data_IF_312568580154
#
_entry.id   IF_312568580154
#
_cell.length_a   1.000
_cell.length_b   1.000
_cell.length_c   1.000
_cell.angle_alpha   90.00
_cell.angle_beta   90.00
_cell.angle_gamma   90.00
#
_symmetry.space_group_name_H-M   'P 1'
#
loop_
_entity.id
_entity.type
_entity.pdbx_description
1 polymer ?
#
# COMPACT_ATOMS: atom_id res chain seq x y z
N UNK A 1 18.02 41.58 39.47
CA UNK A 1 17.90 41.83 37.59
C UNK A 1 19.25 41.05 36.80
N UNK A 2 19.19 40.20 36.25
CA UNK A 2 20.77 40.09 35.44
C UNK A 2 20.44 40.34 34.54
N UNK A 3 21.49 40.96 33.67
CA UNK A 3 21.64 41.57 31.95
C UNK A 3 22.38 40.59 31.27
N UNK A 4 21.79 40.20 30.04
CA UNK A 4 21.97 39.69 29.37
C UNK A 4 22.86 40.10 27.98
N UNK A 5 24.17 40.89 27.69
CA UNK A 5 24.55 41.03 26.67
C UNK A 5 24.57 40.44 24.94
N UNK A 6 23.58 40.31 24.17
CA UNK A 6 23.90 39.45 22.77
C UNK A 6 25.26 39.95 22.16
N UNK A 7 26.17 39.32 21.85
CA UNK A 7 27.54 39.41 21.03
C UNK A 7 27.08 40.54 19.45
N UNK A 8 28.46 41.27 19.30
CA UNK A 8 28.58 41.85 18.25
C UNK A 8 28.59 41.24 16.88
N UNK A 9 27.42 41.91 15.37
CA UNK A 9 27.23 41.43 14.56
C UNK A 9 28.26 41.06 13.69
N UNK A 10 28.24 40.23 12.79
CA UNK A 10 29.30 39.55 11.30
C UNK A 10 28.98 41.30 10.26
N UNK A 11 29.67 41.12 8.93
CA UNK A 11 30.02 42.10 8.36
C UNK A 11 28.67 41.86 7.56
N UNK A 12 28.48 43.25 7.02
CA UNK A 12 27.15 43.08 6.26
C UNK A 12 27.50 43.41 4.89
N UNK A 13 26.76 42.70 3.94
CA UNK A 13 26.89 42.69 2.37
C UNK A 13 26.39 43.81 1.90
N UNK A 14 26.81 44.66 0.39
CA UNK A 14 26.25 45.74 0.41
C UNK A 14 25.00 45.32 -0.52
N UNK A 15 23.89 46.19 -0.48
CA UNK A 15 23.00 45.92 -1.44
C UNK A 15 22.56 45.84 -2.80
N UNK A 16 21.84 44.86 -3.26
CA UNK A 16 20.75 45.06 -4.91
C UNK A 16 19.49 45.45 -4.39
N UNK A 17 18.79 46.35 -5.02
CA UNK A 17 17.87 47.03 -4.73
C UNK A 17 16.66 46.02 -5.66
N UNK A 18 15.35 46.43 -4.74
CA UNK A 18 14.43 46.03 -5.24
C UNK A 18 14.07 46.54 -6.53
N UNK A 19 13.35 45.42 -7.37
CA UNK A 19 12.30 46.14 -8.42
C UNK A 19 11.34 45.40 -8.94
N UNK A 20 10.08 45.54 -8.17
CA UNK A 20 8.86 44.65 -8.47
C UNK A 20 8.24 44.91 -9.68
N UNK A 21 8.75 45.19 -11.21
CA UNK A 21 7.85 45.48 -12.19
C UNK A 21 8.75 44.96 -13.69
N UNK A 22 8.59 43.79 -14.33
CA UNK A 22 8.86 43.01 -15.24
C UNK A 22 8.08 42.00 -15.81
N UNK A 23 7.35 42.59 -16.93
CA UNK A 23 6.50 42.00 -17.63
C UNK A 23 7.13 40.29 -18.26
N UNK A 24 6.66 39.54 -17.75
CA UNK A 24 6.43 38.61 -18.40
C UNK A 24 6.15 37.98 -19.56
N UNK A 25 6.82 37.95 -20.81
CA UNK A 25 5.56 37.86 -22.31
C UNK A 25 5.72 36.29 -22.56
N UNK A 26 4.71 36.11 -22.50
CA UNK A 26 3.91 34.88 -23.56
C UNK A 26 3.95 34.59 -24.57
N UNK A 27 4.75 33.48 -24.63
CA UNK A 27 5.24 32.25 -26.01
C UNK A 27 3.55 32.25 -26.78
N UNK A 28 3.01 33.01 -27.68
CA UNK A 28 2.32 32.91 -28.59
C UNK A 28 2.86 32.51 -30.11
N UNK A 29 2.01 31.05 -30.38
CA UNK A 29 1.48 30.89 -31.97
C UNK A 29 2.50 29.86 -32.62
N UNK A 30 2.14 29.20 -33.52
CA UNK A 30 0.99 29.29 -34.25
C UNK A 30 0.77 28.35 -35.48
N UNK A 31 0.10 26.70 -35.25
CA UNK A 31 0.19 25.73 -36.15
C UNK A 31 -1.37 25.20 -36.04
N UNK A 32 -2.50 26.12 -36.22
CA UNK A 32 -3.77 25.06 -37.31
C UNK A 32 -4.04 23.74 -37.33
N UNK A 33 -5.64 24.11 -36.69
CA UNK A 33 -6.33 23.34 -37.08
C UNK A 33 -6.62 22.35 -38.71
N UNK A 34 -7.17 21.28 -38.98
CA UNK A 34 -7.43 20.25 -39.75
C UNK A 34 -8.80 19.40 -39.48
N UNK A 35 -9.90 20.12 -40.25
CA UNK A 35 -11.22 19.13 -39.70
C UNK A 35 -11.69 18.69 -41.02
N UNK A 36 -12.62 17.94 -41.62
CA UNK A 36 -13.20 17.49 -42.67
C UNK A 36 -13.26 16.25 -42.42
N UNK A 37 -13.86 15.08 -43.13
CA UNK A 37 -15.79 15.27 -43.28
C UNK A 37 -16.62 14.23 -42.67
N UNK A 38 -18.14 14.73 -42.87
CA UNK A 38 -19.03 14.19 -42.28
C UNK A 38 -19.44 13.66 -43.74
N UNK A 39 -19.49 12.23 -44.10
CA UNK A 39 -20.92 11.26 -44.96
C UNK A 39 -22.18 10.96 -44.46
N UNK A 40 -22.92 11.11 -45.88
CA UNK A 40 -24.48 11.66 -46.02
C UNK A 40 -24.98 9.99 -45.48
N UNK A 41 -26.23 9.93 -44.98
CA UNK A 41 -26.98 8.92 -44.75
C UNK A 41 -28.48 8.71 -46.47
N UNK A 42 -28.31 7.37 -46.90
CA UNK A 42 -29.32 7.80 -48.07
C UNK A 42 -30.10 6.57 -47.60
N UNK A 43 -31.34 6.00 -48.10
CA UNK A 43 -32.46 5.26 -48.12
C UNK A 43 -32.45 4.87 -49.64
N UNK A 44 -33.26 3.39 -49.35
CA UNK A 44 -34.25 2.61 -50.21
C UNK A 44 -33.85 1.27 -50.82
N UNK A 45 -34.43 0.73 -50.99
CA UNK A 45 -34.73 -1.11 -51.62
C UNK A 45 -35.22 -1.49 -52.70
N UNK A 46 -34.76 -2.79 -52.63
CA UNK A 46 -35.84 -3.88 -53.88
C UNK A 46 -34.44 -3.73 -55.05
N UNK A 47 -34.22 -4.71 -56.04
CA UNK A 47 -35.14 -5.71 -56.83
C UNK A 47 -34.23 -6.77 -57.43
N UNK A 48 -34.72 -7.94 -57.44
CA UNK A 48 -34.51 -9.24 -58.40
C UNK A 48 -33.38 -9.04 -59.70
N UNK A 49 -33.01 -10.26 -59.46
CA UNK A 49 -33.04 -11.29 -60.78
C UNK A 49 -31.11 -11.75 -61.67
N UNK A 50 -32.01 -12.92 -61.69
CA UNK A 50 -31.07 -13.70 -63.05
C UNK A 50 -29.93 -14.95 -62.79
N UNK A 51 -29.79 -16.09 -62.64
CA UNK A 51 -28.68 -16.71 -63.55
C UNK A 51 -29.21 -17.10 -64.53
N UNK A 52 -28.22 -18.39 -65.70
CA UNK A 52 -27.99 -19.50 -65.27
C UNK A 52 -26.57 -20.06 -65.47
N UNK A 53 -26.21 -21.13 -65.81
CA UNK A 53 -26.21 -22.53 -66.19
C UNK A 53 -25.60 -23.43 -65.26
N UNK A 54 -25.70 -24.87 -65.88
CA UNK A 54 -25.07 -26.14 -64.76
C UNK A 54 -24.00 -26.53 -66.06
N UNK A 55 -23.75 -27.79 -65.96
CA UNK A 55 -24.22 -29.32 -65.47
C UNK A 55 -23.39 -29.71 -64.43
N UNK A 56 -23.79 -30.71 -63.48
CA UNK A 56 -25.08 -31.82 -63.95
C UNK A 56 -24.35 -33.60 -63.81
N UNK A 57 -24.97 -34.31 -62.87
CA UNK A 57 -24.82 -35.23 -62.56
C UNK A 57 -23.84 -35.75 -61.24
N UNK A 58 -24.14 -36.55 -60.49
CA UNK A 58 -24.99 -37.73 -59.91
C UNK A 58 -24.67 -38.40 -58.83
N UNK A 59 -25.30 -38.35 -57.59
CA UNK A 59 -25.25 -38.64 -56.10
C UNK A 59 -24.59 -40.13 -55.55
N UNK A 60 -23.29 -40.22 -55.00
CA UNK A 60 -23.24 -41.74 -54.09
C UNK A 60 -23.50 -41.84 -52.77
N UNK A 61 -24.23 -42.51 -52.15
CA UNK A 61 -24.39 -42.85 -50.70
C UNK A 61 -23.41 -43.65 -50.16
N UNK A 62 -22.50 -43.37 -48.81
CA UNK A 62 -21.24 -44.04 -47.86
C UNK A 62 -20.68 -43.46 -47.45
N UNK A 63 -21.29 -43.38 -46.33
CA UNK A 63 -20.05 -42.90 -45.27
C UNK A 63 -19.53 -43.58 -44.47
N UNK A 64 -17.62 -43.73 -44.43
CA UNK A 64 -17.42 -43.81 -42.94
C UNK A 64 -17.23 -42.79 -42.11
N UNK A 65 -17.11 -43.23 -40.62
CA UNK A 65 -17.02 -41.82 -39.69
C UNK A 65 -15.68 -41.63 -39.46
N UNK A 66 -14.81 -40.77 -39.58
CA UNK A 66 -13.62 -40.47 -39.34
C UNK A 66 -13.42 -39.83 -37.84
N UNK A 67 -12.07 -40.27 -37.45
CA UNK A 67 -11.91 -40.21 -35.89
C UNK A 67 -11.63 -38.68 -36.04
N UNK A 68 -11.85 -37.90 -34.68
CA UNK A 68 -12.16 -36.48 -34.63
C UNK A 68 -10.69 -35.46 -34.07
N UNK A 69 -10.58 -34.51 -34.66
CA UNK A 69 -9.33 -34.31 -34.95
C UNK A 69 -8.23 -33.60 -33.62
N UNK A 70 -6.99 -33.68 -32.99
CA UNK A 70 -6.91 -33.56 -31.73
C UNK A 70 -6.04 -32.32 -32.47
N UNK A 71 -6.49 -31.00 -32.50
CA UNK A 71 -5.47 -29.65 -32.16
C UNK A 71 -6.26 -28.95 -31.87
N UNK A 72 -6.44 -28.80 -30.51
CA UNK A 72 -6.38 -27.45 -30.13
C UNK A 72 -5.78 -27.65 -28.32
N UNK A 73 -4.53 -28.07 -27.58
CA UNK A 73 -3.96 -28.06 -26.52
C UNK A 73 -3.19 -27.07 -25.92
N UNK A 74 -2.47 -25.73 -26.74
CA UNK A 74 -1.67 -25.29 -26.78
C UNK A 74 -2.16 -23.92 -26.13
N UNK A 75 -3.76 -23.19 -26.16
CA UNK A 75 -4.29 -22.38 -25.52
C UNK A 75 -4.22 -22.59 -24.01
N UNK A 76 -4.62 -24.09 -23.55
CA UNK A 76 -4.46 -24.32 -22.23
C UNK A 76 -3.97 -23.97 -21.18
N UNK A 77 -2.58 -24.16 -21.60
CA UNK A 77 -1.51 -23.77 -21.10
C UNK A 77 -1.07 -22.55 -20.55
N UNK A 78 -1.47 -21.47 -21.32
CA UNK A 78 -0.44 -20.01 -20.77
C UNK A 78 -1.71 -19.89 -19.83
N UNK A 79 -3.00 -19.85 -19.93
CA UNK A 79 -3.35 -19.81 -18.77
C UNK A 79 -3.29 -20.75 -17.37
N UNK A 80 -2.92 -21.96 -17.55
CA UNK A 80 -2.65 -23.13 -16.78
C UNK A 80 -1.11 -22.34 -15.99
N UNK A 81 -0.43 -21.84 -16.19
CA UNK A 81 1.19 -21.13 -16.25
C UNK A 81 1.05 -19.90 -15.21
N UNK A 82 0.02 -18.87 -16.04
CA UNK A 82 -0.25 -17.86 -14.52
C UNK A 82 -0.71 -18.36 -13.27
N UNK A 83 -2.40 -19.24 -13.77
CA UNK A 83 -2.69 -19.70 -12.63
C UNK A 83 -1.74 -20.56 -11.82
N UNK A 84 -0.84 -21.50 -12.28
CA UNK A 84 0.46 -22.19 -11.85
C UNK A 84 0.90 -21.58 -10.66
N UNK A 85 1.40 -20.22 -10.50
CA UNK A 85 1.99 -19.31 -10.48
C UNK A 85 1.33 -18.70 -9.25
N UNK A 86 0.10 -18.70 -9.51
CA UNK A 86 -0.26 -17.96 -8.42
C UNK A 86 -0.95 -18.96 -7.49
N UNK A 87 -1.05 -19.99 -7.60
CA UNK A 87 -1.66 -21.30 -7.05
C UNK A 87 -0.51 -21.95 -6.13
N UNK A 88 0.51 -21.88 -6.78
CA UNK A 88 1.77 -21.90 -6.14
C UNK A 88 2.40 -21.22 -5.37
N UNK A 89 2.03 -19.61 -5.37
CA UNK A 89 2.74 -18.62 -4.33
C UNK A 89 1.30 -18.49 -3.09
N UNK A 90 -0.03 -18.57 -3.45
CA UNK A 90 -1.03 -18.99 -2.45
C UNK A 90 -0.90 -20.53 -1.87
N UNK A 91 -0.10 -21.73 -2.37
CA UNK A 91 0.10 -22.82 -1.61
C UNK A 91 1.44 -22.41 -0.74
N UNK A 92 2.38 -21.94 -1.11
CA UNK A 92 3.18 -21.55 0.09
C UNK A 92 2.95 -20.48 0.25
N UNK A 93 2.49 -19.72 0.36
CA UNK A 93 1.85 -18.44 1.87
C UNK A 93 1.13 -19.58 2.83
N UNK A 94 -0.07 -20.52 2.23
CA UNK A 94 -0.64 -21.45 3.07
C UNK A 94 -0.20 -22.06 4.13
N UNK A 95 0.76 -22.57 3.25
CA UNK A 95 1.68 -23.67 3.85
C UNK A 95 2.69 -23.26 4.53
N UNK A 96 2.83 -21.86 4.92
CA UNK A 96 3.53 -20.93 5.63
C UNK A 96 2.83 -20.54 6.59
N UNK A 97 1.63 -20.69 6.61
CA UNK A 97 0.71 -20.32 7.49
C UNK A 97 0.37 -21.85 8.78
N UNK A 98 0.35 -22.43 7.27
CA UNK A 98 -0.55 -24.07 7.88
C UNK A 98 0.43 -24.90 9.28
N UNK A 99 1.37 -25.09 7.75
CA UNK A 99 2.63 -25.98 9.04
C UNK A 99 2.89 -24.82 9.97
N UNK A 100 2.93 -23.36 9.96
CA UNK A 100 2.76 -22.91 11.52
C UNK A 100 1.80 -23.05 12.26
N UNK A 101 0.89 -23.78 11.36
CA UNK A 101 -0.55 -24.18 12.35
C UNK A 101 -0.52 -25.44 13.16
N UNK A 102 0.81 -25.50 13.85
CA UNK A 102 1.24 -26.61 15.07
C UNK A 102 0.20 -25.74 16.02
N UNK A 103 -0.70 -26.71 17.12
CA UNK A 103 -1.48 -26.49 18.01
C UNK A 103 -0.68 -26.34 19.40
N UNK A 104 0.28 -24.94 19.57
CA UNK A 104 0.86 -24.81 20.32
C UNK A 104 1.22 -23.05 20.43
N UNK A 105 1.17 -22.36 21.65
CA UNK A 105 1.58 -20.87 21.63
C UNK A 105 2.19 -20.65 21.52
N UNK A 106 2.76 -19.75 20.75
CA UNK A 106 4.40 -18.63 20.37
C UNK A 106 4.45 -18.38 18.96
N UNK A 107 3.90 -17.37 18.39
CA UNK A 107 4.79 -16.91 16.91
C UNK A 107 5.34 -17.51 15.51
N UNK A 108 6.39 -17.07 14.69
CA UNK A 108 7.02 -17.69 13.79
C UNK A 108 7.89 -17.96 13.74
N UNK A 109 8.64 -19.20 13.25
CA UNK A 109 9.56 -20.33 13.27
C UNK A 109 10.72 -18.80 13.07
N UNK A 110 10.63 -17.65 11.94
CA UNK A 110 11.79 -16.96 12.16
C UNK A 110 11.54 -15.67 12.37
N UNK A 111 12.49 -14.65 12.31
CA UNK A 111 11.91 -13.03 12.26
C UNK A 111 11.37 -12.68 10.93
N UNK A 112 12.52 -12.81 10.03
CA UNK A 112 11.70 -12.47 8.61
C UNK A 112 10.35 -12.80 8.51
N UNK A 113 10.11 -14.21 8.66
CA UNK A 113 8.77 -14.73 8.38
C UNK A 113 7.71 -14.34 9.71
N UNK A 114 7.30 -13.90 10.84
CA UNK A 114 7.08 -12.87 11.45
C UNK A 114 6.57 -11.57 10.53
N UNK A 115 7.60 -10.89 10.08
CA UNK A 115 7.05 -9.57 9.39
C UNK A 115 6.83 -9.58 7.93
N UNK A 116 6.97 -10.96 7.16
CA UNK A 116 6.46 -11.26 6.09
C UNK A 116 4.90 -11.77 6.57
N UNK A 117 4.50 -12.73 7.60
CA UNK A 117 3.26 -12.99 7.76
C UNK A 117 2.50 -11.94 8.17
N UNK A 118 2.96 -10.87 9.09
CA UNK A 118 1.98 -9.34 9.67
C UNK A 118 2.13 -8.75 8.25
N UNK A 119 2.72 -8.85 7.27
CA UNK A 119 2.61 -8.19 6.19
C UNK A 119 1.41 -8.64 5.12
N UNK A 120 1.58 -10.16 5.06
CA UNK A 120 0.78 -10.85 4.14
C UNK A 120 -0.82 -10.49 4.97
N UNK A 121 -0.90 -10.88 6.46
CA UNK A 121 -2.25 -10.55 6.91
C UNK A 121 -2.72 -9.11 7.01
N UNK A 122 -2.21 -8.61 6.79
CA UNK A 122 -2.25 -6.73 6.29
C UNK A 122 -2.87 -6.53 5.13
N UNK A 123 -2.32 -7.40 4.12
CA UNK A 123 -2.48 -7.17 2.50
C UNK A 123 -3.46 -8.15 2.28
N UNK A 124 -4.04 -9.03 3.33
CA UNK A 124 -5.38 -10.04 3.28
C UNK A 124 -6.45 -9.00 3.73
N UNK A 125 -6.33 -8.05 4.44
CA UNK A 125 -7.42 -7.26 5.24
C UNK A 125 -7.76 -7.72 6.65
N UNK A 126 -6.91 -9.14 6.84
CA UNK A 126 -7.32 -9.35 8.02
C UNK A 126 -6.67 -9.21 9.57
N UNK A 127 -6.89 -8.07 10.17
CA UNK A 127 -6.83 -7.12 11.26
C UNK A 127 -6.03 -8.30 12.36
N UNK A 128 -7.19 -9.09 12.85
CA UNK A 128 -6.71 -10.40 14.22
C UNK A 128 -5.73 -10.94 13.81
N UNK A 129 -5.65 -11.78 12.37
CA UNK A 129 -4.20 -11.96 12.22
C UNK A 129 -2.70 -10.85 12.25
N UNK A 130 -3.04 -9.80 11.80
CA UNK A 130 -2.02 -9.03 11.81
C UNK A 130 -1.69 -8.51 13.20
N UNK A 131 -2.52 -8.45 14.33
CA UNK A 131 -1.93 -8.07 15.36
C UNK A 131 -2.03 -9.15 16.42
N UNK A 132 -2.06 -10.73 15.86
CA UNK A 132 -1.23 -12.05 16.50
C UNK A 132 -0.14 -12.03 16.03
N UNK A 133 0.61 -10.88 14.96
CA UNK A 133 2.55 -10.71 15.24
C UNK A 133 2.95 -9.74 15.77
N UNK A 134 1.91 -9.26 16.65
CA UNK A 134 2.50 -8.24 18.18
C UNK A 134 2.73 -8.61 19.31
N UNK A 135 4.08 -8.25 19.91
CA UNK A 135 3.88 -8.58 21.38
C UNK A 135 3.00 -7.35 21.86
N UNK A 136 3.03 -5.99 21.54
CA UNK A 136 2.79 -4.93 22.55
C UNK A 136 0.83 -4.98 21.92
N UNK A 137 0.35 -5.50 22.61
CA UNK A 137 -1.24 -5.39 21.76
C UNK A 137 -2.01 -3.85 22.55
N UNK A 138 -2.28 -3.17 21.58
CA UNK A 138 -2.89 -2.30 21.69
C UNK A 138 -4.37 -1.46 22.30
N UNK A 139 -4.01 -0.91 23.53
CA UNK A 139 -4.93 -0.15 24.06
C UNK A 139 -6.31 -0.36 24.13
N UNK A 140 -6.76 0.13 22.51
CA UNK A 140 -8.06 0.28 21.97
C UNK A 140 -7.48 -0.53 20.72
N UNK A 141 -9.03 -1.29 19.72
CA UNK A 141 -9.01 -1.72 18.38
C UNK A 141 -10.02 -0.59 17.30
N UNK A 142 -10.11 0.21 18.01
CA UNK A 142 -11.19 1.25 17.42
C UNK A 142 -10.67 1.40 15.75
N UNK A 143 -9.57 1.69 15.31
CA UNK A 143 -9.24 1.37 13.80
C UNK A 143 -8.64 0.74 13.69
N UNK A 144 -8.23 -0.69 14.44
CA UNK A 144 -7.60 -1.98 14.25
C UNK A 144 -8.43 -3.31 13.35
N UNK A 145 -9.26 -3.35 12.70
CA UNK A 145 -10.20 -4.00 11.92
C UNK A 145 -10.47 -4.28 10.92
N UNK A 146 -10.70 -5.28 10.40
CA UNK A 146 -10.85 -5.73 9.30
C UNK A 146 -11.76 -5.12 8.35
N UNK A 147 -12.85 -4.16 8.65
CA UNK A 147 -13.59 -3.33 8.09
C UNK A 147 -12.61 -2.24 7.82
N UNK A 148 -11.83 -1.41 8.53
CA UNK A 148 -10.79 -0.15 7.95
C UNK A 148 -9.86 -0.72 7.39
N UNK A 149 -9.20 -2.18 7.55
CA UNK A 149 -7.55 -2.53 6.82
C UNK A 149 -8.02 -2.62 5.49
N UNK A 150 -9.57 -3.30 5.04
CA UNK A 150 -9.83 -3.40 3.55
C UNK A 150 -10.46 -2.34 3.08
N UNK A 151 -10.58 -0.87 3.78
CA UNK A 151 -10.45 0.16 3.16
C UNK A 151 -9.34 0.52 2.82
N UNK A 152 -8.22 1.05 3.73
CA UNK A 152 -6.80 1.05 3.74
C UNK A 152 -6.55 0.31 2.19
N UNK A 153 -6.41 -1.01 2.48
CA UNK A 153 -6.01 -2.02 1.04
C UNK A 153 -6.73 -1.68 -0.37
N UNK A 154 -8.01 -0.98 -0.30
CA UNK A 154 -8.99 -0.78 -1.17
C UNK A 154 -8.22 0.35 -2.04
N UNK A 155 -7.63 1.27 -1.42
CA UNK A 155 -7.23 2.74 -1.28
C UNK A 155 -5.50 2.71 -2.01
N UNK A 156 -4.70 1.96 -1.01
CA UNK A 156 -3.31 1.49 -1.49
C UNK A 156 -3.13 0.36 -1.08
N UNK A 157 -3.33 -0.61 -2.06
CA UNK A 157 -3.04 -2.20 -2.02
C UNK A 157 -1.77 -2.58 -1.68
N UNK A 158 -1.64 -3.05 -0.57
CA UNK A 158 -0.37 -3.63 0.01
C UNK A 158 0.95 -4.74 -0.89
N UNK A 159 1.55 -4.36 -1.43
CA UNK A 159 2.56 -5.57 -2.81
C UNK A 159 3.89 -5.41 -2.09
N UNK A 160 4.48 -6.22 -2.97
CA UNK A 160 5.91 -5.99 -3.18
C UNK A 160 7.06 -6.32 -1.68
N UNK A 161 6.42 -7.23 -0.97
CA UNK A 161 7.01 -7.61 0.36
C UNK A 161 8.27 -8.52 -0.09
N UNK A 162 9.31 -7.91 0.48
CA UNK A 162 10.71 -8.06 0.33
C UNK A 162 11.22 -8.45 2.24
N UNK A 163 11.66 -9.31 2.65
CA UNK A 163 12.55 -9.34 3.57
C UNK A 163 14.41 -9.34 2.85
N UNK A 164 15.14 -8.54 3.18
CA UNK A 164 16.37 -8.09 2.46
C UNK A 164 17.55 -8.40 3.48
N UNK A 165 17.38 -8.39 4.43
CA UNK A 165 18.51 -8.64 5.89
C UNK A 165 17.37 -9.21 6.77
N UNK A 166 18.03 -10.04 7.68
CA UNK A 166 17.62 -10.55 8.74
C UNK A 166 18.60 -10.81 10.16
N UNK A 167 18.46 -9.75 10.89
CA UNK A 167 19.97 -9.74 11.64
C UNK A 167 19.53 -10.06 13.11
N UNK A 168 18.50 -11.14 13.48
CA UNK A 168 18.23 -11.52 14.13
C UNK A 168 19.14 -12.74 15.00
N UNK A 169 20.07 -12.30 15.31
CA UNK A 169 20.79 -13.24 16.34
C UNK A 169 20.57 -13.74 17.43
N UNK A 170 20.79 -15.07 17.39
CA UNK A 170 20.28 -16.13 18.80
C UNK A 170 19.79 -15.59 20.59
N UNK A 171 19.83 -14.26 20.37
CA UNK A 171 19.39 -13.99 22.04
C UNK A 171 17.88 -13.56 21.98
N UNK A 172 17.52 -13.95 20.94
CA UNK A 172 15.84 -13.62 20.93
C UNK A 172 15.23 -11.97 20.57
N UNK A 173 16.19 -11.13 20.44
CA UNK A 173 15.83 -9.74 20.05
C UNK A 173 16.67 -10.22 18.31
N UNK A 174 15.49 -9.10 17.25
CA UNK A 174 16.50 -9.16 16.06
C UNK A 174 16.01 -7.92 15.34
N UNK A 175 16.69 -7.58 14.11
CA UNK A 175 15.96 -6.39 13.29
C UNK A 175 16.18 -6.97 11.67
N UNK A 176 14.61 -7.00 11.74
CA UNK A 176 14.85 -7.17 10.06
C UNK A 176 14.24 -6.16 9.10
N UNK A 177 15.01 -6.36 7.82
CA UNK A 177 15.33 -5.17 7.06
C UNK A 177 13.82 -5.56 5.94
N UNK A 178 12.95 -4.71 6.08
CA UNK A 178 12.01 -5.00 4.74
C UNK A 178 11.49 -4.04 4.11
N UNK A 179 11.05 -4.59 2.87
CA UNK A 179 10.69 -3.59 1.73
C UNK A 179 9.50 -3.69 1.52
N UNK A 180 8.18 -2.79 1.76
CA UNK A 180 6.78 -3.25 0.94
C UNK A 180 6.60 -1.68 -0.09
N UNK A 181 5.70 -2.26 -0.87
CA UNK A 181 4.62 -1.30 -1.49
C UNK A 181 3.32 -0.98 -0.89
N UNK A 182 2.85 0.44 -0.70
CA UNK A 182 1.50 1.02 -0.10
C UNK A 182 1.07 1.28 -1.06
N UNK A 183 0.52 0.65 -2.16
CA UNK A 183 -0.47 2.37 -3.39
C UNK A 183 0.96 2.24 -4.13
N UNK A 184 1.45 3.46 -4.27
CA UNK A 184 2.30 4.20 -4.99
C UNK A 184 3.77 4.18 -4.13
N UNK A 185 3.15 4.45 -3.10
CA UNK A 185 4.16 4.52 -1.92
C UNK A 185 5.41 3.20 -1.74
N UNK A 186 6.59 3.55 -1.81
CA UNK A 186 7.60 2.18 -1.12
C UNK A 186 8.19 2.72 -0.02
N UNK A 187 7.61 1.78 1.46
CA UNK A 187 8.58 1.40 2.22
C UNK A 187 10.01 1.11 2.21
N UNK A 188 10.65 1.27 2.96
CA UNK A 188 12.17 0.69 3.11
C UNK A 188 12.65 0.87 4.59
N UNK A 189 11.94 0.24 5.63
CA UNK A 189 12.53 0.20 7.08
C UNK A 189 13.19 -1.23 7.96
N UNK A 190 13.98 -0.77 8.23
CA UNK A 190 14.62 -2.15 9.46
C UNK A 190 12.92 -2.34 10.65
N UNK A 191 12.39 -3.36 10.98
CA UNK A 191 11.42 -3.47 12.01
C UNK A 191 12.04 -3.93 13.31
N UNK A 192 11.75 -4.06 14.63
CA UNK A 192 12.34 -4.80 15.68
C UNK A 192 11.09 -5.93 16.14
N UNK A 193 11.96 -7.09 16.08
CA UNK A 193 10.95 -8.30 16.45
C UNK A 193 12.05 -8.89 17.90
N UNK A 194 11.07 -9.71 18.28
CA UNK A 194 11.65 -10.64 19.20
C UNK A 194 10.97 -11.94 19.73
N UNK A 195 11.38 -12.73 20.36
CA UNK A 195 10.87 -13.94 20.85
C UNK A 195 10.00 -13.59 21.96
N UNK A 196 8.70 -14.29 21.25
CA UNK A 196 7.79 -14.31 22.50
C UNK A 196 7.20 -15.58 22.60
N UNK A 197 7.60 -16.14 23.86
CA UNK A 197 6.37 -18.08 24.31
C UNK A 197 6.69 -18.72 23.09
N UNK A 198 8.29 -18.61 22.60
CA UNK A 198 9.15 -19.77 21.72
C UNK A 198 8.99 -18.98 20.04
N UNK A 199 8.15 -17.91 19.82
CA UNK A 199 8.13 -17.80 18.32
C UNK A 199 8.63 -16.36 17.82
N UNK A 200 9.40 -15.83 17.06
CA UNK A 200 8.94 -14.59 16.74
C UNK A 200 8.21 -13.84 16.35
N UNK A 201 7.68 -12.41 16.87
CA UNK A 201 6.81 -10.90 16.94
C UNK A 201 7.21 -9.83 16.50
N UNK A 202 6.85 -8.99 15.95
CA UNK A 202 6.82 -7.37 16.31
C UNK A 202 6.92 -6.92 17.25
N UNK A 203 7.62 -6.47 17.87
CA UNK A 203 7.45 -5.39 19.46
C UNK A 203 5.92 -5.24 18.85
N UNK A 204 5.51 -4.13 17.73
CA UNK A 204 4.11 -3.46 17.87
C UNK A 204 3.95 -4.04 16.34
N UNK A 205 2.45 -4.40 16.33
CA UNK A 205 1.72 -4.67 15.38
C UNK A 205 0.80 -3.42 14.92
N UNK A 206 0.72 -2.18 15.54
CA UNK A 206 0.25 -1.12 15.20
C UNK A 206 0.24 -0.22 15.45
N UNK A 207 0.46 1.20 14.53
CA UNK A 207 1.30 2.73 14.88
C UNK A 207 0.43 3.32 15.94
N UNK A 208 1.26 3.47 17.34
CA UNK A 208 0.12 4.82 18.33
C UNK A 208 0.47 6.12 17.63
N UNK A 209 -0.35 6.76 17.98
CA UNK A 209 -0.41 7.83 17.79
C UNK A 209 -1.08 8.82 18.91
N UNK A 210 -0.17 9.24 20.16
CA UNK A 210 -0.71 10.51 20.89
C UNK A 210 -1.40 11.60 20.26
N UNK A 211 -2.11 11.58 21.45
CA UNK A 211 -3.18 13.57 21.39
C UNK A 211 -1.94 14.89 20.84
N UNK A 212 -0.65 14.64 21.50
CA UNK A 212 0.36 15.54 20.86
C UNK A 212 0.52 15.34 19.37
N UNK A 213 0.90 13.75 18.90
CA UNK A 213 1.12 14.10 17.64
C UNK A 213 -0.13 15.04 16.44
N UNK A 214 -0.95 15.15 17.21
CA UNK A 214 -2.55 16.01 16.18
C UNK A 214 -2.70 17.02 16.92
N UNK A 215 -2.07 17.45 18.27
CA UNK A 215 -2.15 18.58 18.86
C UNK A 215 -0.97 19.70 19.55
N UNK A 216 -0.53 20.48 18.05
CA UNK A 216 -0.20 21.24 18.51
C UNK A 216 -0.49 22.48 19.48
N UNK A 217 0.10 22.59 20.95
CA UNK A 217 -0.22 22.94 22.03
C UNK A 217 -1.56 24.20 21.72
N UNK A 218 -2.45 23.98 22.24
CA UNK A 218 -3.98 25.39 22.04
C UNK A 218 -4.64 25.31 20.57
N UNK A 219 -3.99 23.92 19.61
CA UNK A 219 -5.10 24.55 18.57
C UNK A 219 -6.88 23.99 18.26
N UNK A 220 -7.27 24.49 18.85
CA UNK A 220 -8.75 24.25 18.60
C UNK A 220 -9.25 23.13 17.22
N UNK A 221 -8.61 23.59 16.36
CA UNK A 221 -8.89 22.57 15.05
C UNK A 221 -8.37 21.20 15.11
N UNK A 222 -7.09 20.84 15.65
CA UNK A 222 -6.47 19.55 15.80
C UNK A 222 -8.12 18.47 16.44
N UNK A 223 -8.81 19.13 17.38
CA UNK A 223 -9.63 18.69 17.85
C UNK A 223 -11.09 18.01 16.68
N UNK A 224 -11.29 18.71 15.69
CA UNK A 224 -12.16 18.24 14.24
C UNK A 224 -11.62 17.44 13.73
N UNK A 225 -10.40 16.56 13.75
CA UNK A 225 -9.59 15.66 13.08
C UNK A 225 -10.24 14.59 13.75
N UNK A 226 -10.56 13.79 12.49
CA UNK A 226 -11.19 12.31 12.13
C UNK A 226 -10.80 11.82 11.49
N UNK A 227 -10.50 10.08 11.72
CA UNK A 227 -10.10 8.89 11.34
C UNK A 227 -10.57 8.70 10.68
N UNK A 228 -11.08 7.98 9.22
CA UNK A 228 -12.33 6.88 8.87
C UNK A 228 -13.87 7.21 9.41
N UNK A 229 -13.85 8.81 9.57
CA UNK A 229 -14.96 9.47 9.89
C UNK A 229 -15.34 9.81 10.83
N UNK A 230 -14.49 9.12 12.21
CA UNK A 230 -14.44 9.08 13.31
C UNK A 230 -13.56 10.28 14.42
N UNK A 231 -13.94 10.98 15.19
CA UNK A 231 -13.31 11.40 15.74
C UNK A 231 -11.89 11.38 16.81
N UNK A 232 -10.60 11.83 16.62
CA UNK A 232 -9.36 11.09 17.70
C UNK A 232 -9.11 12.35 18.47
N UNK A 233 -9.70 13.23 18.49
CA UNK A 233 -9.23 14.48 19.57
C UNK A 233 -8.56 13.82 20.73
N UNK A 234 -7.79 14.69 21.06
CA UNK A 234 -6.98 14.58 22.41
C UNK A 234 -6.70 12.90 23.09
N UNK A 235 -6.93 11.81 22.09
CA UNK A 235 -6.90 10.15 22.53
C UNK A 235 -6.04 9.34 21.71
N UNK A 236 -4.57 8.61 22.55
CA UNK A 236 -4.08 7.80 21.66
C UNK A 236 -5.10 6.85 21.28
N UNK A 237 -4.85 6.84 19.67
CA UNK A 237 -5.16 5.93 19.03
C UNK A 237 -3.84 5.37 18.19
N UNK A 238 -4.88 3.71 18.15
CA UNK A 238 -4.08 3.19 17.26
C UNK A 238 -4.03 2.42 15.66
N UNK A 239 -3.31 2.71 14.45
CA UNK A 239 -4.13 2.35 13.02
C UNK A 239 -2.89 1.23 13.11
N UNK A 240 -3.23 0.54 11.57
CA UNK A 240 -1.95 -0.38 10.69
C UNK A 240 -1.66 0.61 9.43
N UNK A 241 -0.34 0.66 9.25
CA UNK A 241 0.14 1.29 8.26
C UNK A 241 -0.29 1.16 7.40
N UNK A 242 -0.81 1.70 6.02
CA UNK A 242 -1.50 1.96 5.18
C UNK A 242 -1.77 3.59 4.74
N UNK A 243 -2.76 3.70 3.98
CA UNK A 243 -3.59 4.76 3.58
C UNK A 243 -4.64 5.30 4.73
N UNK A 244 -4.85 6.47 5.49
CA UNK A 244 -5.87 6.98 6.43
C UNK A 244 -6.74 7.43 5.84
N UNK A 245 -8.03 7.37 5.79
CA UNK A 245 -8.91 8.70 5.50
C UNK A 245 -9.31 9.68 6.82
N UNK A 246 -8.10 10.74 6.20
CA UNK A 246 -7.90 11.91 7.33
C UNK A 246 -9.00 12.85 6.80
N UNK A 247 -9.75 13.50 7.83
CA UNK A 247 -10.95 14.09 7.34
C UNK A 247 -10.57 15.26 8.84
N UNK A 248 -12.05 16.47 8.88
CA UNK A 248 -12.69 17.19 9.73
C UNK A 248 -14.08 17.48 10.12
N UNK A 249 -14.61 17.61 11.41
CA UNK A 249 -15.63 18.16 11.39
C UNK A 249 -15.69 19.26 11.15
N UNK A 250 -15.18 20.42 10.86
CA UNK A 250 -14.96 21.20 10.43
C UNK A 250 -14.97 21.78 8.70
N UNK A 251 -16.49 21.67 7.70
CA UNK A 251 -16.00 22.19 6.75
C UNK A 251 -15.40 23.51 6.30
N UNK A 252 -14.57 23.66 6.86
CA UNK A 252 -13.20 25.04 6.81
C UNK A 252 -12.23 25.01 6.93
N UNK A 253 -11.77 23.55 6.69
CA UNK A 253 -10.53 23.13 7.38
C UNK A 253 -10.16 21.65 6.43
N UNK A 254 -8.82 22.02 5.33
CA UNK A 254 -8.30 21.30 4.75
C UNK A 254 -7.27 20.20 5.59
N UNK A 255 -7.62 19.27 5.89
CA UNK A 255 -6.32 18.23 6.86
C UNK A 255 -5.79 17.53 5.31
N UNK A 256 -4.63 17.68 5.86
CA UNK A 256 -3.42 16.45 4.84
C UNK A 256 -2.77 15.74 6.02
N UNK A 257 -2.04 14.85 5.72
CA UNK A 257 -0.92 14.08 6.28
C UNK A 257 0.12 13.57 5.84
N UNK A 258 0.99 13.14 6.26
CA UNK A 258 2.16 12.09 5.29
C UNK A 258 1.35 11.14 5.89
N UNK A 259 1.82 10.04 4.67
CA UNK A 259 1.78 8.56 4.72
C UNK A 259 2.15 8.02 6.20
N UNK A 260 1.27 6.44 6.86
CA UNK A 260 1.70 5.94 8.10
C UNK A 260 2.10 4.68 7.34
N UNK A 261 3.33 4.65 7.39
CA UNK A 261 3.80 3.35 6.77
C UNK A 261 4.43 2.79 7.75
N UNK A 262 5.49 1.59 7.95
CA UNK A 262 6.35 0.66 8.50
C UNK A 262 7.44 1.13 9.09
N UNK A 263 7.85 2.35 8.61
CA UNK A 263 9.05 3.26 9.38
C UNK A 263 8.01 3.90 11.07
N UNK A 264 7.15 4.21 10.83
CA UNK A 264 6.35 4.61 11.71
C UNK A 264 6.01 3.26 12.59
N UNK A 265 6.07 2.27 12.39
CA UNK A 265 5.84 0.84 13.12
C UNK A 265 6.99 1.10 14.15
N UNK A 266 8.38 1.42 13.13
CA UNK A 266 9.50 0.75 13.85
C UNK A 266 9.51 1.64 14.87
N UNK A 267 9.32 3.30 14.41
CA UNK A 267 9.29 3.93 15.58
C UNK A 267 8.57 4.18 16.59
N UNK A 268 7.36 2.80 16.59
CA UNK A 268 6.44 2.75 17.69
C UNK A 268 7.36 1.17 19.05
N UNK A 269 8.15 0.69 18.12
CA UNK A 269 8.51 -0.49 18.88
C UNK A 269 9.83 -0.45 19.37
N UNK A 270 10.16 0.45 18.81
CA UNK A 270 11.81 1.47 19.16
C UNK A 270 11.50 1.87 20.62
N UNK A 271 12.02 1.43 21.75
CA UNK A 271 12.41 2.32 22.57
C UNK A 271 13.34 3.35 22.25
N UNK A 272 13.77 4.44 22.91
CA UNK A 272 14.54 5.84 22.29
C UNK A 272 15.95 5.40 22.70
N UNK A 273 16.94 4.84 22.15
CA UNK A 273 18.02 4.99 22.69
C UNK A 273 18.48 6.48 22.18
N UNK A 274 18.12 7.53 23.79
CA UNK A 274 18.65 8.21 24.20
C UNK A 274 20.19 8.67 23.95
N UNK A 275 21.12 9.29 22.87
CA UNK A 275 22.17 9.38 23.10
C UNK A 275 22.92 10.44 24.25
N UNK A 276 22.83 10.32 25.01
CA UNK A 276 23.86 10.48 26.37
C UNK A 276 23.08 10.80 27.65
N UNK A 277 24.05 9.51 28.11
CA UNK A 277 24.93 9.53 29.55
C UNK A 277 25.73 8.88 29.58
N UNK A 278 26.86 9.20 29.83
CA UNK A 278 28.23 8.12 30.26
C UNK A 278 28.72 9.12 31.84
N UNK A 279 28.38 8.66 33.19
CA UNK A 279 29.15 9.16 33.52
C UNK A 279 30.66 8.90 33.91
N UNK A 280 31.50 9.76 33.77
CA UNK A 280 32.56 9.89 34.03
C UNK A 280 33.97 8.79 35.39
#
# INVERSE_FOLDING_TARGET
>A
MNNWTPPPGGPQMPGAGLNPHAPVKPPGGLHTWAAHPVGPHATGPDTAGLQPLGPLYSPSPGAPVGPPDPKRRKALWVTLAAGAVVVVTVAVVLFLTLAGGGSGNGGAATAGDAVKGYLAALARGDAEAALSYGVDQPASKQFLTNEVLRKQITQWPISNIRILSDDSVGLGMGRVHVVANFGDKNSDTTLYVKKDHGGWKLDAAAIKLDGQHFSTSGNAAAKTITFFGKPVADATVYVFPGWIDIGSTNPYLTVSAKPLLLEQLSLSGGGVDEPGDRPV
#
